data_IF_720696740727
#
_entry.id   IF_720696740727
#
_cell.length_a   1.000
_cell.length_b   1.000
_cell.length_c   1.000
_cell.angle_alpha   90.00
_cell.angle_beta   90.00
_cell.angle_gamma   90.00
#
_symmetry.space_group_name_H-M   'P 1'
#
loop_
_entity.id
_entity.type
_entity.pdbx_description
1 polymer ?
#
# COMPACT_ATOMS: atom_id res chain seq x y z
N UNK A 1 -0.53 7.91 13.49
CA UNK A 1 0.21 7.22 12.97
C UNK A 1 -0.33 6.15 11.57
N UNK A 2 -0.33 6.01 11.16
CA UNK A 2 -0.47 5.34 10.23
C UNK A 2 0.44 4.53 9.45
N UNK A 3 0.11 3.54 9.10
CA UNK A 3 0.41 2.38 8.02
C UNK A 3 0.19 1.71 7.03
N UNK A 4 0.83 1.84 5.81
CA UNK A 4 0.62 1.81 4.47
C UNK A 4 1.42 0.32 4.47
N UNK A 5 0.63 -0.57 3.48
CA UNK A 5 1.49 -1.76 3.32
C UNK A 5 0.98 -2.39 2.32
N UNK A 6 1.99 -2.72 1.28
CA UNK A 6 1.27 -3.74 -0.03
C UNK A 6 1.71 -4.80 0.01
N UNK A 7 0.88 -5.89 0.15
CA UNK A 7 0.96 -7.16 0.26
C UNK A 7 0.66 -7.98 -0.63
N UNK A 8 1.50 -8.99 -0.87
CA UNK A 8 1.40 -9.97 -2.28
C UNK A 8 -0.03 -10.79 -2.11
N UNK A 9 -0.17 -11.94 -3.39
CA UNK A 9 -1.37 -12.58 -2.99
C UNK A 9 -0.84 -13.80 -2.62
N UNK A 10 0.77 -14.08 -1.88
CA UNK A 10 0.80 -15.07 -0.85
C UNK A 10 1.16 -14.45 0.66
N UNK A 11 0.24 -13.20 0.82
CA UNK A 11 0.59 -12.96 2.39
C UNK A 11 1.90 -11.73 2.31
N UNK A 12 2.50 -12.00 1.71
CA UNK A 12 4.00 -11.24 2.19
C UNK A 12 3.82 -9.81 1.99
N UNK A 13 4.22 -9.30 2.80
CA UNK A 13 4.73 -7.59 2.94
C UNK A 13 5.50 -7.17 2.06
N UNK A 14 5.52 -6.80 0.81
CA UNK A 14 6.52 -6.56 -0.14
C UNK A 14 6.75 -5.23 -0.22
N UNK A 15 6.22 -3.46 0.28
CA UNK A 15 6.37 -2.60 0.69
C UNK A 15 5.71 -2.06 1.75
N UNK A 16 6.40 -1.02 2.65
CA UNK A 16 5.69 -0.49 3.56
C UNK A 16 5.75 1.17 4.15
N UNK A 17 5.03 1.69 4.69
CA UNK A 17 5.79 3.50 4.88
C UNK A 17 4.74 3.69 5.72
N UNK A 18 5.36 4.17 6.80
CA UNK A 18 4.91 5.05 8.15
C UNK A 18 4.53 6.53 7.81
N UNK A 19 3.09 7.11 7.82
CA UNK A 19 2.82 8.48 8.31
C UNK A 19 2.61 8.75 9.81
N UNK A 20 2.60 10.01 10.11
CA UNK A 20 2.16 10.26 11.20
C UNK A 20 0.52 10.46 11.17
N UNK A 21 0.01 11.45 9.95
CA UNK A 21 -1.32 11.58 9.36
C UNK A 21 -1.78 10.67 8.10
N UNK A 22 -3.31 10.16 8.22
CA UNK A 22 -3.48 9.85 6.75
C UNK A 22 -3.38 11.10 5.69
N UNK A 23 -2.26 10.60 4.63
CA UNK A 23 -1.58 11.08 3.60
C UNK A 23 -2.12 10.30 2.29
N UNK A 24 -2.71 10.81 0.89
CA UNK A 24 -2.80 10.16 -0.05
C UNK A 24 -1.66 10.42 -0.83
N UNK A 25 -0.70 11.63 -0.95
CA UNK A 25 0.56 11.37 -1.42
C UNK A 25 1.63 10.07 -0.98
N UNK A 26 1.77 9.97 0.59
CA UNK A 26 2.18 8.79 0.95
C UNK A 26 1.46 7.85 0.24
N UNK A 27 0.06 7.27 -0.08
CA UNK A 27 -0.26 6.42 -0.53
C UNK A 27 0.15 5.90 -1.90
N UNK A 28 0.00 6.82 -2.71
CA UNK A 28 0.15 7.02 -4.03
C UNK A 28 1.49 7.05 -4.31
N UNK A 29 2.49 7.04 -3.54
CA UNK A 29 4.12 6.83 -3.19
C UNK A 29 4.62 5.48 -3.21
N UNK A 30 3.57 5.05 -2.11
CA UNK A 30 4.00 3.54 -1.86
C UNK A 30 3.25 2.83 -2.94
N UNK A 31 2.44 2.69 -3.20
CA UNK A 31 2.04 2.72 -4.41
C UNK A 31 2.59 2.74 -6.00
N UNK A 32 3.26 3.65 -6.51
CA UNK A 32 4.24 3.73 -7.14
C UNK A 32 5.12 2.72 -7.19
N UNK A 33 6.10 2.60 -5.90
CA UNK A 33 6.99 1.79 -5.35
C UNK A 33 6.89 0.56 -5.73
N UNK A 34 6.03 -0.01 -5.16
CA UNK A 34 5.82 -0.98 -5.18
C UNK A 34 5.27 -1.92 -6.47
N UNK A 35 4.63 -1.14 -7.46
CA UNK A 35 4.69 -1.58 -9.28
C UNK A 35 5.86 -1.31 -9.75
N UNK A 36 6.61 -0.37 -9.60
CA UNK A 36 7.99 -0.22 -10.02
C UNK A 36 9.25 -1.16 -9.68
N UNK A 37 8.82 -1.79 -8.67
CA UNK A 37 9.88 -3.12 -7.85
C UNK A 37 9.74 -4.51 -7.92
N UNK A 38 8.46 -4.48 -8.16
CA UNK A 38 7.55 -5.88 -8.42
C UNK A 38 6.41 -6.16 -9.83
N UNK A 39 6.74 -5.03 -10.79
CA UNK A 39 5.57 -5.24 -11.73
C UNK A 39 3.88 -4.71 -11.46
N UNK A 40 3.29 -5.05 -12.43
CA UNK A 40 2.48 -4.52 -12.79
C UNK A 40 1.26 -5.80 -12.14
N UNK A 41 0.20 -5.88 -11.06
CA UNK A 41 -0.11 -7.01 -10.64
C UNK A 41 -1.48 -6.79 -11.36
N UNK A 42 -2.26 -8.42 -11.67
CA UNK A 42 -3.07 -8.33 -12.15
C UNK A 42 -4.60 -7.66 -11.65
N UNK A 43 -4.51 -7.41 -10.21
CA UNK A 43 -5.54 -6.94 -9.54
C UNK A 43 -5.12 -6.16 -8.27
N UNK A 44 -5.29 -5.15 -8.06
CA UNK A 44 -5.35 -4.18 -6.82
C UNK A 44 -6.16 -4.45 -6.04
N UNK A 45 -6.54 -4.72 -4.85
CA UNK A 45 -7.45 -4.39 -3.55
C UNK A 45 -7.21 -3.70 -2.82
N UNK A 46 -7.65 -2.18 -2.25
CA UNK A 46 -7.63 -1.49 -1.54
C UNK A 46 -8.45 -1.93 -0.45
N UNK A 47 -7.93 -2.62 0.61
CA UNK A 47 -8.42 -2.64 2.24
C UNK A 47 -8.93 -1.14 3.04
N UNK A 48 -10.10 -0.89 2.42
CA UNK A 48 -10.57 0.44 3.64
C UNK A 48 -10.61 0.21 4.83
N UNK A 49 -9.69 0.95 5.81
CA UNK A 49 -10.27 0.74 7.45
C UNK A 49 -11.59 1.10 7.53
N UNK A 50 -12.15 0.27 8.24
CA UNK A 50 -13.62 0.45 8.65
C UNK A 50 -14.22 1.70 8.79
N UNK A 51 -15.62 1.76 7.49
CA UNK A 51 -16.31 2.83 7.89
C UNK A 51 -17.19 2.35 9.26
N UNK A 52 -17.16 3.05 10.35
CA UNK A 52 -17.32 2.97 11.70
C UNK A 52 -18.20 4.52 10.77
#
# INVERSE_FOLDING_TARGET
MYLYRAIDSLGDTVELFFSEKRDLVVAKRLLRKALTRHGPPERIVIAGSQTN
#
